data_IF_120979364087
#
_entry.id   IF_120979364087
#
_cell.length_a   1.000
_cell.length_b   1.000
_cell.length_c   1.000
_cell.angle_alpha   90.00
_cell.angle_beta   90.00
_cell.angle_gamma   90.00
#
_symmetry.space_group_name_H-M   'P 1'
#
loop_
_entity.id
_entity.type
_entity.pdbx_description
1 polymer ?
#
# COMPACT_ATOMS: atom_id res chain seq x y z
N UNK A 1 2.00 -19.76 0.10
CA UNK A 1 2.99 -18.61 -0.57
C UNK A 1 1.60 -17.73 -1.38
N UNK A 2 1.22 -16.18 -1.72
CA UNK A 2 0.58 -16.04 -2.54
C UNK A 2 1.42 -14.26 -2.46
N UNK A 3 2.29 -14.24 -4.04
CA UNK A 3 2.56 -12.32 -4.20
C UNK A 3 1.14 -11.89 -4.65
N UNK A 4 1.83 -10.42 -3.79
CA UNK A 4 0.64 -9.23 -4.08
C UNK A 4 1.40 -7.97 -5.10
N UNK A 5 1.20 -7.59 -5.64
CA UNK A 5 1.49 -6.25 -6.25
C UNK A 5 1.31 -5.22 -6.19
N UNK A 6 1.53 -4.07 -5.24
CA UNK A 6 0.77 -2.75 -4.78
C UNK A 6 1.13 -1.74 -5.87
N UNK A 7 0.80 -0.70 -6.64
CA UNK A 7 1.03 0.17 -6.70
C UNK A 7 0.11 1.59 -6.51
N UNK A 8 1.06 2.41 -5.37
CA UNK A 8 1.16 3.40 -4.65
C UNK A 8 0.78 4.45 -5.25
N UNK A 9 0.24 5.85 -5.20
CA UNK A 9 0.46 7.04 -5.63
C UNK A 9 -0.16 8.12 -4.53
N UNK A 10 1.08 8.66 -4.31
CA UNK A 10 1.18 9.95 -3.42
C UNK A 10 0.08 11.07 -4.27
N UNK A 11 -0.49 11.77 -3.95
CA UNK A 11 -1.13 12.64 -4.58
C UNK A 11 -0.12 13.94 -5.35
N UNK A 12 -0.10 14.91 -5.92
CA UNK A 12 0.30 16.08 -6.17
C UNK A 12 -0.04 17.31 -5.28
N UNK A 13 -0.25 17.25 -3.91
CA UNK A 13 -0.71 18.82 -3.00
C UNK A 13 0.29 19.12 -2.63
N UNK A 14 0.89 20.27 -2.03
CA UNK A 14 1.77 20.89 -1.26
C UNK A 14 1.64 19.65 0.68
N UNK A 15 2.90 19.57 0.34
CA UNK A 15 3.16 18.48 1.78
C UNK A 15 1.98 17.01 1.24
N UNK A 16 1.85 16.88 0.25
CA UNK A 16 1.29 15.54 0.02
C UNK A 16 2.15 14.42 0.71
N UNK A 17 3.54 14.16 0.41
CA UNK A 17 4.51 13.11 0.83
C UNK A 17 4.72 12.89 2.43
N UNK A 18 5.03 11.88 2.61
CA UNK A 18 5.05 11.44 3.98
C UNK A 18 6.88 10.85 4.02
N UNK A 19 7.53 11.41 5.60
CA UNK A 19 8.17 10.13 5.93
C UNK A 19 8.14 9.51 6.87
N UNK A 20 7.09 8.84 7.32
CA UNK A 20 6.45 7.89 8.40
C UNK A 20 6.22 6.40 7.87
N UNK A 21 6.11 6.05 8.34
CA UNK A 21 6.63 4.02 8.10
C UNK A 21 5.23 4.11 7.87
N UNK A 22 4.56 3.39 7.11
CA UNK A 22 3.46 3.60 6.51
C UNK A 22 3.53 1.40 6.59
N UNK A 23 1.96 0.83 7.11
CA UNK A 23 1.76 -0.78 7.59
C UNK A 23 0.82 -0.73 6.49
N UNK A 24 0.39 -1.84 6.44
CA UNK A 24 -0.70 -2.54 5.09
C UNK A 24 -1.02 -3.92 5.55
N UNK A 25 -2.64 -3.86 5.84
CA UNK A 25 -2.85 -5.21 6.29
C UNK A 25 -4.16 -5.35 4.97
N UNK A 26 -4.26 -6.61 4.15
CA UNK A 26 -5.12 -7.13 3.48
C UNK A 26 -6.41 -7.73 4.29
N UNK A 27 -7.86 -7.21 3.58
CA UNK A 27 -9.08 -8.35 3.94
C UNK A 27 -9.20 -8.32 2.51
N UNK A 28 -9.72 -9.51 2.79
CA UNK A 28 -10.71 -10.53 1.25
C UNK A 28 -11.13 -11.42 2.42
N UNK A 29 -11.88 -12.05 0.93
CA UNK A 29 -12.73 -13.60 1.25
C UNK A 29 -12.39 -14.15 1.99
N UNK A 30 -11.23 -14.52 2.26
CA UNK A 30 -10.68 -15.67 3.04
C UNK A 30 -10.15 -15.51 4.19
N UNK A 31 -9.85 -14.17 4.45
CA UNK A 31 -9.52 -13.27 5.64
C UNK A 31 -8.63 -12.39 5.79
N UNK A 32 -8.00 -11.93 7.06
CA UNK A 32 -7.03 -10.95 6.75
C UNK A 32 -5.24 -11.52 7.19
N UNK A 33 -4.45 -10.36 6.37
CA UNK A 33 -3.08 -10.67 6.23
C UNK A 33 -3.25 -10.31 7.84
N UNK A 34 -1.28 -10.24 7.98
CA UNK A 34 -0.95 -9.65 9.12
C UNK A 34 -0.10 -8.41 8.61
N UNK A 35 -0.12 -7.77 9.76
CA UNK A 35 0.09 -6.50 9.07
C UNK A 35 1.60 -5.77 8.76
N UNK A 36 1.61 -5.54 7.95
CA UNK A 36 3.45 -5.40 7.34
C UNK A 36 3.90 -3.90 7.02
N UNK A 37 4.97 -3.69 7.52
CA UNK A 37 5.57 -2.13 6.94
C UNK A 37 6.32 -2.33 5.87
N UNK A 38 5.51 -1.58 4.47
CA UNK A 38 5.89 -1.38 3.11
C UNK A 38 7.14 -0.69 2.76
N UNK A 39 7.65 0.66 3.97
CA UNK A 39 8.89 1.47 3.21
C UNK A 39 9.78 0.46 2.60
N UNK A 40 9.99 -0.74 3.44
CA UNK A 40 11.81 -1.33 3.38
C UNK A 40 11.32 -2.02 2.05
N UNK A 41 10.06 -2.01 1.50
CA UNK A 41 9.79 -3.08 0.20
C UNK A 41 9.65 -1.88 -1.08
N UNK A 42 10.07 -0.56 -0.90
CA UNK A 42 10.31 0.36 -2.06
C UNK A 42 11.47 1.32 -1.89
N UNK A 43 12.16 1.33 -3.04
CA UNK A 43 13.39 1.68 -3.13
C UNK A 43 13.32 2.87 -3.45
N UNK A 44 14.35 3.52 -2.52
CA UNK A 44 15.02 5.06 -2.58
C UNK A 44 13.70 5.66 -1.37
N UNK A 45 13.70 6.80 -1.28
CA UNK A 45 12.49 7.50 -0.28
C UNK A 45 10.90 7.53 -0.87
N UNK A 46 9.90 6.87 0.01
CA UNK A 46 9.14 6.30 -0.37
C UNK A 46 7.70 7.14 -0.40
N UNK A 47 7.00 7.22 -0.95
CA UNK A 47 5.65 8.03 -0.42
C UNK A 47 5.94 9.78 -0.86
N UNK A 48 6.61 9.82 -1.54
CA UNK A 48 6.96 11.33 -1.68
C UNK A 48 5.91 12.07 -2.84
N UNK A 49 5.62 13.36 -2.49
CA UNK A 49 4.52 14.02 -3.69
C UNK A 49 4.70 13.55 -5.05
N UNK A 50 3.80 13.28 -5.19
CA UNK A 50 3.60 12.94 -6.97
C UNK A 50 3.97 11.61 -7.32
N UNK A 51 4.77 10.89 -6.50
CA UNK A 51 5.56 9.67 -6.60
C UNK A 51 4.60 8.14 -6.85
N UNK A 52 5.00 7.41 -7.48
CA UNK A 52 4.34 6.30 -7.85
C UNK A 52 5.52 5.09 -7.20
N UNK A 53 4.99 4.37 -5.90
CA UNK A 53 5.40 3.36 -5.08
C UNK A 53 4.74 1.99 -5.49
N UNK A 54 6.48 1.03 -6.50
CA UNK A 54 5.61 -0.31 -6.75
C UNK A 54 6.57 -0.94 -5.50
N UNK A 55 5.88 -1.90 -5.35
CA UNK A 55 6.24 -2.90 -4.81
C UNK A 55 5.43 -4.08 -4.81
N UNK A 56 6.22 -5.76 -4.23
CA UNK A 56 5.42 -7.25 -4.69
C UNK A 56 5.87 -7.60 -3.00
N UNK A 57 4.75 -8.17 -2.14
CA UNK A 57 4.85 -8.82 -1.05
C UNK A 57 4.27 -10.58 -1.03
N UNK A 58 5.58 -10.97 -0.86
CA UNK A 58 4.92 -12.68 -0.72
C UNK A 58 4.18 -12.68 0.94
N UNK A 59 3.03 -13.40 0.66
CA UNK A 59 2.33 -13.94 1.72
C UNK A 59 1.83 -14.77 2.34
N UNK A 60 1.81 -15.38 3.41
CA UNK A 60 1.41 -16.96 3.68
C UNK A 60 0.03 -17.17 3.86
N UNK A 61 -0.52 -17.03 2.57
CA UNK A 61 -1.64 -17.53 1.82
C UNK A 61 -1.97 -16.40 0.90
N UNK A 62 -3.22 -17.36 0.22
CA UNK A 62 -4.44 -16.69 -0.20
C UNK A 62 -5.17 -15.95 0.08
N UNK A 63 -5.35 -14.97 0.08
CA UNK A 63 -6.87 -14.18 0.95
C UNK A 63 -7.94 -13.89 -0.10
N UNK A 64 -8.55 -14.03 -0.96
CA UNK A 64 -9.43 -14.49 -1.73
C UNK A 64 -9.14 -13.20 -2.23
N UNK A 65 -10.59 -12.71 -2.58
CA UNK A 65 -10.72 -11.50 -3.45
C UNK A 65 -10.92 -10.09 -2.29
N UNK A 66 -9.81 -10.10 -2.48
CA UNK A 66 -9.63 -8.35 -1.52
C UNK A 66 -10.97 -7.48 -2.21
N UNK A 67 -11.11 -6.84 -0.76
CA UNK A 67 -12.32 -5.67 -0.62
C UNK A 67 -12.18 -4.63 -0.20
N UNK A 68 -11.03 -4.62 1.31
CA UNK A 68 -10.74 -3.95 1.76
C UNK A 68 -8.82 -3.87 2.28
N UNK A 69 -8.29 -2.56 2.10
CA UNK A 69 -6.88 -2.43 2.51
C UNK A 69 -6.74 -1.83 4.18
N UNK A 70 -6.24 -1.99 5.06
CA UNK A 70 -6.37 -1.13 6.03
C UNK A 70 -4.62 -0.72 6.13
N UNK A 71 -4.58 0.81 6.18
CA UNK A 71 -3.07 1.52 6.20
C UNK A 71 -3.54 2.21 7.35
N UNK A 72 -1.83 1.96 8.12
CA UNK A 72 -1.71 2.74 9.31
C UNK A 72 -0.42 3.34 8.94
N UNK A 73 -0.03 4.46 9.35
CA UNK A 73 0.81 5.65 9.60
C UNK A 73 1.29 5.64 11.02
N UNK A 74 2.83 5.35 11.26
CA UNK A 74 2.82 5.76 12.90
C UNK A 74 3.17 7.11 12.85
N UNK A 75 2.96 7.96 12.58
CA UNK A 75 3.06 9.28 12.67
C UNK A 75 4.32 9.87 13.35
N UNK A 76 5.73 9.25 13.03
CA UNK A 76 7.15 9.45 12.77
C UNK A 76 7.50 10.38 12.18
N UNK A 77 8.80 10.93 12.14
CA UNK A 77 9.25 12.04 11.67
C UNK A 77 9.05 13.38 11.48
N UNK A 78 9.59 13.96 10.43
CA UNK A 78 8.92 15.30 9.84
C UNK A 78 8.22 15.01 8.56
N UNK A 79 6.81 15.87 8.67
CA UNK A 79 5.81 15.59 7.31
C UNK A 79 4.93 14.29 7.41
N UNK A 80 4.47 13.77 9.02
CA UNK A 80 3.67 13.09 8.62
C UNK A 80 2.58 12.75 8.35
N UNK A 81 1.93 13.82 7.80
CA UNK A 81 0.91 13.81 7.06
C UNK A 81 1.21 12.80 5.90
N UNK A 82 -0.16 12.12 5.22
CA UNK A 82 -0.01 11.99 4.15
C UNK A 82 -0.88 12.17 3.30
N UNK A 83 -1.11 12.21 1.87
CA UNK A 83 -1.70 12.63 0.84
C UNK A 83 -2.08 11.54 -0.13
N UNK A 84 -2.17 10.06 0.48
CA UNK A 84 -2.90 9.27 -0.62
C UNK A 84 -3.63 9.37 -1.71
N UNK A 85 -3.44 9.17 -3.03
CA UNK A 85 -4.24 9.41 -4.04
C UNK A 85 -5.16 8.19 -3.87
N UNK A 86 -4.05 7.17 -4.84
CA UNK A 86 -4.86 5.84 -5.04
C UNK A 86 -3.84 5.09 -4.52
N UNK A 87 -4.57 3.20 -3.88
CA UNK A 87 -3.62 2.37 -3.84
C UNK A 87 -4.29 1.20 -4.86
N UNK A 88 -3.37 0.46 -5.96
CA UNK A 88 -3.45 -0.65 -7.11
C UNK A 88 -2.91 -2.06 -6.22
N UNK A 89 -4.18 -2.88 -6.11
CA UNK A 89 -3.28 -4.12 -5.59
C UNK A 89 -3.47 -5.09 -6.76
N UNK A 90 -2.75 -5.81 -7.32
CA UNK A 90 -3.12 -7.35 -8.37
C UNK A 90 -2.24 -8.57 -7.38
N UNK A 91 -3.09 -9.55 -7.45
CA UNK A 91 -2.31 -10.71 -7.02
C UNK A 91 -2.15 -11.02 -8.40
N UNK A 92 -0.64 -12.15 -8.23
CA UNK A 92 0.31 -12.88 -9.24
C UNK A 92 -0.98 -13.94 -9.73
N UNK A 93 -0.88 -14.09 -11.08
CA UNK A 93 -1.97 -14.90 -11.62
C UNK A 93 -3.18 -14.44 -11.46
N UNK A 94 -3.56 -13.55 -11.42
CA UNK A 94 -5.04 -12.72 -11.60
C UNK A 94 -4.81 -11.58 -12.72
N UNK A 95 -5.25 -11.59 -13.73
CA UNK A 95 -5.64 -10.76 -15.06
C UNK A 95 -6.49 -9.03 -14.74
N UNK A 96 -6.88 -9.36 -13.25
CA UNK A 96 -7.81 -8.33 -12.74
C UNK A 96 -7.31 -7.62 -11.57
N UNK A 97 -7.21 -6.23 -12.23
CA UNK A 97 -6.07 -5.50 -11.26
C UNK A 97 -6.97 -4.95 -10.05
N UNK A 98 -7.36 -4.43 -8.83
CA UNK A 98 -8.33 -3.98 -7.73
C UNK A 98 -7.50 -2.56 -7.15
N UNK A 99 -8.50 -1.51 -7.79
CA UNK A 99 -7.87 0.13 -7.80
C UNK A 99 -8.80 0.60 -6.66
N UNK A 100 -8.23 1.25 -5.29
CA UNK A 100 -9.20 1.45 -4.33
C UNK A 100 -8.13 3.43 -4.22
N UNK A 101 -9.56 4.06 -4.30
CA UNK A 101 -9.03 5.77 -4.41
C UNK A 101 -10.00 6.16 -2.98
N UNK A 102 -8.59 7.02 -2.14
CA UNK A 102 -8.88 7.41 -1.23
C UNK A 102 -9.54 9.08 -1.27
N UNK A 103 -10.46 9.32 -0.70
CA UNK A 103 -11.00 10.21 -0.61
C UNK A 103 -10.34 10.88 0.61
#
# INVERSE_FOLDING_TARGET
MATYNFTVHTGDIYLGGTDSNIFLQLQGDLGKSFMFRTNGHIKGNAYERDQIDKFSINLEGDYGDIHTIYLKSDCMYAGSGWFLDYIKIKKEGSNIPKGYICA
#
